data_IF_125820275640
#
_entry.id   IF_125820275640
#
_cell.length_a   1.000
_cell.length_b   1.000
_cell.length_c   1.000
_cell.angle_alpha   90.00
_cell.angle_beta   90.00
_cell.angle_gamma   90.00
#
_symmetry.space_group_name_H-M   'P 1'
#
loop_
_entity.id
_entity.type
_entity.pdbx_description
1 polymer ?
#
# COMPACT_ATOMS: atom_id res chain seq x y z
N UNK A 1 -60.23 1.41 10.69
CA UNK A 1 -59.47 1.26 11.25
C UNK A 1 -58.03 0.44 10.61
N UNK A 2 -57.35 1.03 9.96
CA UNK A 2 -55.77 0.76 9.04
C UNK A 2 -55.00 0.24 9.95
N UNK A 3 -54.97 -1.25 9.82
CA UNK A 3 -53.68 -1.53 10.29
C UNK A 3 -52.26 -1.29 9.83
N UNK A 4 -51.56 -0.85 9.82
CA UNK A 4 -50.43 -0.08 9.14
C UNK A 4 -49.94 -1.69 9.52
N UNK A 5 -48.76 -2.63 8.79
CA UNK A 5 -47.95 -3.07 8.53
C UNK A 5 -47.20 -2.38 8.34
N UNK A 6 -46.08 -1.98 9.35
CA UNK A 6 -44.64 -1.76 9.27
C UNK A 6 -43.47 -2.29 9.74
N UNK A 7 -43.27 -3.16 8.66
CA UNK A 7 -41.64 -4.30 9.04
C UNK A 7 -40.87 -4.16 8.03
N UNK A 8 -40.16 -2.53 8.37
CA UNK A 8 -38.76 -2.53 7.01
C UNK A 8 -37.80 -1.98 8.00
N UNK A 9 -37.18 -2.84 8.73
CA UNK A 9 -35.66 -2.71 9.55
C UNK A 9 -35.15 -3.05 8.09
N UNK A 10 -34.41 -1.51 7.52
CA UNK A 10 -33.49 -1.68 6.43
C UNK A 10 -32.33 -1.75 6.54
N UNK A 11 -31.77 -2.92 6.95
CA UNK A 11 -30.46 -3.30 7.00
C UNK A 11 -29.29 -2.11 6.33
N UNK A 12 -28.61 -1.77 7.10
CA UNK A 12 -27.35 -1.02 6.22
C UNK A 12 -26.60 -2.28 5.61
N UNK A 13 -27.07 -2.52 4.15
CA UNK A 13 -26.31 -3.30 3.32
C UNK A 13 -24.88 -2.01 2.74
N UNK A 14 -24.17 -2.21 3.62
CA UNK A 14 -23.13 -1.30 3.10
C UNK A 14 -21.63 -1.87 3.46
N UNK A 15 -21.34 -3.81 2.98
CA UNK A 15 -20.39 -4.30 3.43
C UNK A 15 -19.80 -4.50 1.46
N UNK A 16 -19.45 -4.11 0.90
CA UNK A 16 -18.81 -4.70 -0.11
C UNK A 16 -17.17 -3.74 -0.01
N UNK A 17 -17.32 -2.41 0.59
CA UNK A 17 -15.80 -1.67 0.62
C UNK A 17 -15.36 -1.83 1.60
N UNK A 18 -15.05 -2.28 2.37
CA UNK A 18 -14.47 -2.61 3.42
C UNK A 18 -13.60 -4.12 3.11
N UNK A 19 -14.68 -5.33 2.97
CA UNK A 19 -13.78 -6.14 1.95
C UNK A 19 -12.60 -6.68 0.84
N UNK A 20 -12.81 -5.15 0.26
CA UNK A 20 -12.59 -5.30 -0.59
C UNK A 20 -11.11 -4.24 -0.46
N UNK A 21 -10.68 -3.57 0.30
CA UNK A 21 -9.88 -3.02 0.55
C UNK A 21 -9.17 -3.30 1.63
N UNK A 22 -9.91 -4.56 2.31
CA UNK A 22 -8.74 -5.47 3.10
C UNK A 22 -7.51 -6.54 2.36
N UNK A 23 -8.71 -7.24 1.25
CA UNK A 23 -7.82 -8.24 0.72
C UNK A 23 -6.56 -7.51 -0.40
N UNK A 24 -6.93 -6.03 -0.92
CA UNK A 24 -6.12 -5.48 -1.27
C UNK A 24 -4.48 -5.26 -0.64
N UNK A 25 -5.13 -4.80 1.14
CA UNK A 25 -4.19 -4.78 1.64
C UNK A 25 -3.10 -6.31 1.89
N UNK A 26 -3.65 -7.08 1.99
CA UNK A 26 -3.47 -8.95 2.12
C UNK A 26 -2.50 -9.06 0.94
N UNK A 27 -2.32 -8.72 -0.34
CA UNK A 27 -1.51 -8.93 -0.96
C UNK A 27 -1.02 -7.91 -1.54
N UNK A 28 -0.35 -6.93 -0.98
CA UNK A 28 0.11 -5.89 -0.64
C UNK A 28 1.48 -6.00 0.63
N UNK A 29 1.25 -6.36 1.59
CA UNK A 29 1.79 -7.07 2.23
C UNK A 29 2.47 -8.38 2.16
N UNK A 30 1.60 -9.39 1.45
CA UNK A 30 2.36 -10.45 0.57
C UNK A 30 3.53 -10.02 -0.15
N UNK A 31 2.96 -9.38 -0.95
CA UNK A 31 4.54 -8.59 -1.96
C UNK A 31 5.08 -8.08 -1.28
N UNK A 32 5.34 -7.41 -0.49
CA UNK A 32 6.40 -6.63 0.86
C UNK A 32 6.95 -7.54 1.44
N UNK A 33 6.57 -9.17 1.71
CA UNK A 33 6.76 -10.21 2.37
C UNK A 33 7.76 -10.75 1.25
N UNK A 34 7.10 -11.49 -0.18
CA UNK A 34 8.45 -11.74 -1.00
C UNK A 34 9.67 -10.74 -1.65
N UNK A 35 9.55 -9.68 -1.83
CA UNK A 35 10.27 -8.83 -1.83
C UNK A 35 11.61 -8.65 -0.48
N UNK A 36 11.29 -9.26 0.54
CA UNK A 36 12.33 -9.42 1.80
C UNK A 36 12.60 -10.95 1.75
N UNK A 37 12.34 -11.92 0.71
CA UNK A 37 12.57 -13.17 0.40
C UNK A 37 13.96 -13.15 -1.35
N UNK A 38 13.72 -12.06 -1.85
CA UNK A 38 14.43 -12.05 -3.21
C UNK A 38 15.34 -10.94 -3.10
N UNK A 39 16.41 -11.50 -2.60
CA UNK A 39 17.98 -10.61 -3.10
C UNK A 39 17.74 -9.85 -3.87
N UNK A 40 17.36 -9.65 -5.53
CA UNK A 40 18.07 -8.55 -6.19
C UNK A 40 16.63 -7.65 -5.82
N UNK A 41 15.58 -7.51 -5.80
CA UNK A 41 14.21 -6.80 -5.29
C UNK A 41 14.69 -6.16 -4.09
N UNK A 42 15.16 -7.01 -3.08
CA UNK A 42 15.59 -6.59 -1.56
C UNK A 42 16.38 -5.44 -2.26
N UNK A 43 17.65 -5.67 -2.49
CA UNK A 43 18.25 -4.69 -2.76
C UNK A 43 18.25 -3.06 -3.89
N UNK A 44 17.16 -3.47 -4.96
CA UNK A 44 16.25 -2.35 -5.40
C UNK A 44 15.68 -1.66 -4.51
N UNK A 45 14.88 -2.32 -3.77
CA UNK A 45 13.97 -1.49 -2.57
C UNK A 45 14.90 -0.69 -1.80
N UNK A 46 15.80 -1.52 -1.32
CA UNK A 46 17.06 -0.59 -0.02
C UNK A 46 17.85 0.53 -1.13
N UNK A 47 17.93 0.65 -2.31
CA UNK A 47 18.42 1.54 -2.90
C UNK A 47 17.32 2.98 -3.38
N UNK A 48 16.13 2.45 -3.31
CA UNK A 48 14.82 3.26 -3.59
C UNK A 48 14.46 3.90 -2.31
N UNK A 49 14.51 2.96 -1.17
CA UNK A 49 14.23 4.11 0.10
C UNK A 49 15.29 4.73 0.20
N UNK A 50 16.21 4.98 0.01
CA UNK A 50 17.45 5.74 0.59
C UNK A 50 17.01 6.91 -0.45
N UNK A 51 17.13 6.88 -2.05
CA UNK A 51 16.58 7.98 -2.70
C UNK A 51 15.51 8.65 -2.41
N UNK A 52 14.30 7.89 -2.18
CA UNK A 52 13.22 8.46 -1.39
C UNK A 52 13.46 9.50 -0.64
N UNK A 53 14.59 8.83 0.39
CA UNK A 53 15.35 10.08 1.90
C UNK A 53 15.77 11.17 1.45
N UNK A 54 16.97 10.53 0.73
CA UNK A 54 17.76 11.84 -0.10
C UNK A 54 16.64 12.85 -0.69
N UNK A 55 15.51 12.79 -1.52
CA UNK A 55 14.71 13.07 -1.86
C UNK A 55 13.89 14.31 -1.12
N UNK A 56 13.65 13.66 -0.25
CA UNK A 56 12.54 14.38 0.86
C UNK A 56 10.93 14.68 0.52
N UNK A 57 10.96 16.06 0.82
CA UNK A 57 10.02 16.21 0.56
C UNK A 57 9.65 17.84 -0.61
N UNK A 58 11.31 17.34 -1.19
CA UNK A 58 11.42 18.57 -2.19
C UNK A 58 11.26 18.42 -3.75
N UNK A 59 9.52 18.79 -3.95
CA UNK A 59 9.43 18.49 -5.29
C UNK A 59 10.45 18.69 -6.81
N UNK A 60 11.78 19.44 -6.47
CA UNK A 60 12.42 19.40 -7.21
C UNK A 60 13.56 18.33 -7.79
N UNK A 61 13.75 17.89 -6.22
CA UNK A 61 14.41 16.84 -6.08
C UNK A 61 14.21 15.44 -6.68
N UNK A 62 12.07 15.53 -6.40
CA UNK A 62 11.39 14.17 -6.54
C UNK A 62 11.63 14.67 -8.13
N UNK A 63 11.21 15.85 -8.88
CA UNK A 63 11.30 15.52 -10.50
C UNK A 63 12.67 15.13 -11.03
N UNK A 64 13.65 15.44 -10.61
CA UNK A 64 15.37 15.15 -10.77
C UNK A 64 15.48 13.65 -10.82
N UNK A 65 14.59 12.78 -9.42
CA UNK A 65 15.05 11.55 -9.35
C UNK A 65 14.11 10.94 -9.82
N UNK A 66 13.14 11.40 -10.46
CA UNK A 66 11.85 10.62 -11.03
C UNK A 66 11.97 9.29 -11.93
N UNK A 67 13.39 9.23 -12.86
CA UNK A 67 13.43 8.42 -14.09
C UNK A 67 14.66 7.53 -12.84
N UNK A 68 15.11 7.26 -11.95
CA UNK A 68 16.02 6.88 -11.45
C UNK A 68 14.98 5.54 -10.19
N UNK A 69 13.72 6.60 -9.29
CA UNK A 69 12.87 6.07 -8.74
C UNK A 69 11.89 5.19 -9.74
N UNK A 70 11.29 5.47 -10.94
CA UNK A 70 10.78 4.81 -11.85
C UNK A 70 11.71 3.47 -12.09
N UNK A 71 13.12 3.61 -12.37
CA UNK A 71 13.82 2.34 -12.54
C UNK A 71 14.11 1.27 -11.46
N UNK A 72 13.44 1.78 -10.21
CA UNK A 72 13.65 0.83 -8.85
C UNK A 72 12.27 0.29 -8.84
N UNK A 73 11.14 1.04 -9.02
CA UNK A 73 10.26 0.27 -9.43
C UNK A 73 10.05 -0.75 -10.70
N UNK A 74 10.80 -0.35 -11.82
CA UNK A 74 10.75 -1.33 -12.54
C UNK A 74 11.12 -2.96 -12.08
N UNK A 75 12.34 -2.91 -11.93
CA UNK A 75 12.84 -3.78 -11.16
C UNK A 75 12.36 -4.55 -9.88
N UNK A 76 11.67 -3.78 -9.14
CA UNK A 76 10.65 -4.55 -7.84
C UNK A 76 9.23 -5.28 -8.33
N UNK A 77 9.07 -4.37 -10.09
CA UNK A 77 7.91 -5.34 -10.93
C UNK A 77 6.87 -4.94 -10.26
N UNK A 78 5.83 -5.00 -11.54
CA UNK A 78 4.51 -4.55 -11.01
C UNK A 78 3.58 -4.80 -9.97
N UNK A 79 3.86 -5.95 -9.76
CA UNK A 79 3.48 -6.46 -8.18
C UNK A 79 3.40 -5.56 -6.76
N UNK A 80 4.95 -4.73 -7.04
CA UNK A 80 4.99 -3.65 -5.96
C UNK A 80 4.57 -2.86 -6.19
N UNK A 81 4.34 -2.14 -7.54
CA UNK A 81 3.82 -1.08 -8.07
C UNK A 81 2.85 -1.16 -7.71
N UNK A 82 1.43 -2.39 -7.52
CA UNK A 82 0.49 -2.52 -7.08
C UNK A 82 -0.36 -2.64 -5.69
N UNK A 83 1.21 -3.15 -5.10
CA UNK A 83 1.14 -3.20 -3.83
C UNK A 83 1.30 -1.34 -3.11
N UNK A 84 2.05 -0.96 -3.52
CA UNK A 84 2.28 0.37 -3.03
C UNK A 84 1.47 1.30 -3.24
N UNK A 85 0.42 1.26 -4.81
CA UNK A 85 -0.36 1.85 -4.82
C UNK A 85 -1.64 1.85 -3.92
N UNK A 86 -1.74 0.27 -3.51
CA UNK A 86 -3.03 -0.03 -2.50
C UNK A 86 -2.78 1.41 -1.23
N UNK A 87 -1.69 2.03 -0.66
CA UNK A 87 -1.70 2.72 -0.03
C UNK A 87 -2.42 4.10 -0.41
N UNK A 88 -2.74 4.26 -1.49
CA UNK A 88 -3.33 5.82 -1.80
C UNK A 88 -4.49 5.48 -1.95
N UNK A 89 -5.20 4.63 -1.58
CA UNK A 89 -6.70 4.18 -1.98
C UNK A 89 -7.29 4.30 0.11
N UNK A 90 -6.27 3.83 1.12
CA UNK A 90 -6.80 3.84 2.10
C UNK A 90 -6.99 5.20 2.96
N UNK A 91 -7.54 4.85 3.67
CA UNK A 91 -8.24 6.60 4.85
C UNK A 91 -6.95 5.80 5.83
N UNK A 92 -6.59 7.53 5.61
CA UNK A 92 -5.13 7.67 6.77
C UNK A 92 -5.76 7.20 8.31
N UNK A 93 -4.82 6.89 9.11
CA UNK A 93 -5.76 6.46 10.30
C UNK A 93 -6.86 5.41 10.57
N UNK A 94 -6.59 4.04 9.24
CA UNK A 94 -7.30 3.19 9.13
C UNK A 94 -6.24 1.74 9.75
N UNK A 95 -6.76 1.01 9.96
CA UNK A 95 -6.41 0.07 10.43
C UNK A 95 -5.38 -0.45 9.32
N UNK A 96 -6.25 -0.47 7.95
CA UNK A 96 -5.75 -0.97 6.87
C UNK A 96 -4.56 0.12 6.26
N UNK A 97 -4.29 0.95 6.66
CA UNK A 97 -2.79 1.55 6.14
C UNK A 97 -1.83 1.84 7.82
N UNK A 98 -2.29 1.00 8.58
CA UNK A 98 -0.87 0.98 9.97
C UNK A 98 -0.99 -0.46 9.33
N UNK A 99 -1.51 -1.18 8.91
CA UNK A 99 -0.73 -2.73 8.08
C UNK A 99 0.15 -2.89 7.11
N UNK A 100 -0.29 -2.04 6.07
CA UNK A 100 0.88 -1.24 5.35
C UNK A 100 1.71 -1.17 5.91
N UNK A 101 2.20 0.40 6.31
CA UNK A 101 2.60 1.05 6.82
C UNK A 101 4.01 -0.04 8.07
N UNK A 102 3.30 -1.11 8.64
CA UNK A 102 3.98 -1.79 9.18
C UNK A 102 4.70 -2.93 8.28
N UNK A 103 4.03 -3.68 6.93
CA UNK A 103 4.99 -3.90 6.32
C UNK A 103 5.98 -3.53 5.66
N UNK A 104 5.65 -2.54 5.58
CA UNK A 104 6.88 -1.54 4.44
C UNK A 104 7.79 -1.13 5.64
N UNK A 105 7.65 -0.71 6.94
CA UNK A 105 8.67 -0.33 8.03
C UNK A 105 9.71 -1.90 8.18
N UNK A 106 8.79 -2.87 8.38
CA UNK A 106 9.54 -4.57 8.18
C UNK A 106 10.15 -5.14 7.33
N UNK A 107 10.29 -4.27 5.98
CA UNK A 107 10.92 -4.26 4.76
C UNK A 107 12.56 -3.24 4.83
N UNK A 108 11.85 -2.11 5.11
CA UNK A 108 12.61 -1.61 5.85
C UNK A 108 13.97 -2.01 6.51
N UNK A 109 13.08 -2.67 7.90
CA UNK A 109 14.44 -3.15 8.72
C UNK A 109 15.20 -3.92 7.67
N UNK A 110 15.36 -4.55 6.81
CA UNK A 110 15.87 -5.27 6.10
C UNK A 110 17.05 -4.79 4.86
N UNK A 111 16.99 -3.40 4.91
CA UNK A 111 17.99 -2.88 4.59
C UNK A 111 19.04 -2.08 5.54
N UNK A 112 18.74 -2.48 6.91
CA UNK A 112 20.21 -2.20 7.41
C UNK A 112 21.27 -3.17 7.59
#
# INVERSE_FOLDING_TARGET
MQRLFALAVIGLIAVPAAHAADAKVEAAVKTFEQISGDAEKLKAYCAMSKKMEEVGEDEKKADAANDEINGYLDALGPDFEAAWSAGDELKEGSPDIETLDNALGALDEKCT
#
